data_IF_130662459242
#
_entry.id   IF_130662459242
#
_cell.length_a   1.000
_cell.length_b   1.000
_cell.length_c   1.000
_cell.angle_alpha   90.00
_cell.angle_beta   90.00
_cell.angle_gamma   90.00
#
_symmetry.space_group_name_H-M   'P 1'
#
loop_
_entity.id
_entity.type
_entity.pdbx_description
1 polymer ?
#
# COMPACT_ATOMS: atom_id res chain seq x y z
N UNK A 1 12.45 0.69 -14.03
CA UNK A 1 12.51 0.67 -12.82
C UNK A 1 12.18 1.98 -12.44
N UNK A 2 12.62 3.13 -12.10
CA UNK A 2 12.76 4.30 -11.97
C UNK A 2 11.17 4.66 -12.47
N UNK A 3 10.24 4.32 -13.21
CA UNK A 3 8.82 4.71 -13.65
C UNK A 3 7.98 4.06 -12.51
N UNK A 4 8.44 3.13 -12.04
CA UNK A 4 7.87 2.13 -11.30
C UNK A 4 7.79 2.73 -9.60
N UNK A 5 8.56 3.37 -9.00
CA UNK A 5 9.54 3.85 -8.24
C UNK A 5 8.06 5.46 -7.92
N UNK A 6 8.54 6.20 -9.08
CA UNK A 6 7.70 7.08 -9.38
C UNK A 6 5.74 7.13 -9.19
N UNK A 7 5.38 6.16 -9.78
CA UNK A 7 3.77 5.70 -9.42
C UNK A 7 3.65 4.78 -8.32
N UNK A 8 4.36 4.63 -7.87
CA UNK A 8 4.16 3.79 -6.31
C UNK A 8 4.38 5.31 -5.01
N UNK A 9 5.48 5.83 -5.52
CA UNK A 9 5.03 6.90 -4.44
C UNK A 9 3.51 7.68 -4.35
N UNK A 10 3.30 7.97 -5.83
CA UNK A 10 2.04 8.55 -5.44
C UNK A 10 0.79 8.03 -5.15
N UNK A 11 1.03 6.79 -5.29
CA UNK A 11 -0.40 5.96 -4.34
C UNK A 11 0.51 6.05 -3.17
N UNK A 12 0.89 5.61 -2.95
CA UNK A 12 1.51 5.57 -1.28
C UNK A 12 1.87 7.14 -0.49
N UNK A 13 1.70 8.45 -1.27
CA UNK A 13 1.40 9.30 -0.89
C UNK A 13 -0.18 9.74 -0.63
N UNK A 14 -0.89 9.29 -1.59
CA UNK A 14 -1.94 9.44 -1.17
C UNK A 14 -2.72 8.40 0.10
N UNK A 15 -2.23 7.55 0.00
CA UNK A 15 -2.67 6.29 1.53
C UNK A 15 -2.20 7.27 2.87
N UNK A 16 -1.27 7.48 2.99
CA UNK A 16 -0.48 8.86 3.95
C UNK A 16 -1.43 10.07 4.12
N UNK A 17 -1.90 10.54 3.05
CA UNK A 17 -2.52 11.52 3.33
C UNK A 17 -3.74 11.71 3.49
N UNK A 18 -4.54 10.26 2.93
CA UNK A 18 -5.88 10.06 3.45
C UNK A 18 -6.09 9.42 4.74
N UNK A 19 -5.36 8.60 5.22
CA UNK A 19 -5.40 8.32 6.82
C UNK A 19 -4.53 9.24 7.49
N UNK A 20 -3.81 10.08 7.63
CA UNK A 20 -3.52 11.32 7.74
C UNK A 20 -4.41 12.64 8.54
N UNK A 21 -5.41 12.82 7.17
CA UNK A 21 -6.26 13.67 7.28
C UNK A 21 -7.59 13.65 7.04
N UNK A 22 -8.18 12.38 6.53
CA UNK A 22 -9.71 12.00 6.51
C UNK A 22 -9.95 11.13 7.52
N UNK A 23 -9.23 9.44 7.40
CA UNK A 23 -10.01 8.34 7.61
C UNK A 23 -9.98 8.40 9.06
N UNK A 24 -8.93 8.49 10.08
CA UNK A 24 -8.18 8.27 11.19
C UNK A 24 -9.15 9.20 12.32
N UNK A 25 -9.94 10.45 12.07
CA UNK A 25 -10.81 11.39 13.02
C UNK A 25 -12.10 10.45 12.77
N UNK A 26 -13.10 9.67 11.65
CA UNK A 26 -13.74 9.38 12.42
C UNK A 26 -14.15 8.00 12.19
N UNK A 27 -12.90 6.79 11.71
CA UNK A 27 -12.89 5.68 11.95
C UNK A 27 -12.37 5.02 12.57
N UNK A 28 -12.36 4.05 13.45
CA UNK A 28 -11.31 2.90 14.19
C UNK A 28 -10.07 2.91 13.21
N UNK A 29 -8.99 2.49 14.15
CA UNK A 29 -7.57 2.40 13.20
C UNK A 29 -7.54 1.50 12.20
N UNK A 30 -7.84 0.50 12.68
CA UNK A 30 -7.88 -0.80 11.28
C UNK A 30 -8.55 -0.68 10.61
N UNK A 31 -9.84 -0.01 10.61
CA UNK A 31 -10.90 0.48 8.79
C UNK A 31 -10.39 2.00 8.50
N UNK A 32 -10.06 2.30 8.77
CA UNK A 32 -9.27 3.57 8.56
C UNK A 32 -7.76 3.36 7.66
N UNK A 33 -7.25 2.56 8.09
CA UNK A 33 -5.93 1.74 7.45
C UNK A 33 -6.95 1.34 6.02
N UNK A 34 -7.30 0.52 6.16
CA UNK A 34 -8.09 -0.05 5.24
C UNK A 34 -8.50 0.40 4.11
N UNK A 35 -9.46 1.60 4.54
CA UNK A 35 -9.86 2.99 3.14
C UNK A 35 -8.57 3.26 2.72
N UNK A 36 -8.07 3.92 3.47
CA UNK A 36 -6.53 4.42 3.22
C UNK A 36 -5.89 4.05 2.31
N UNK A 37 -5.36 2.45 2.47
CA UNK A 37 -4.81 1.74 1.64
C UNK A 37 -5.38 1.16 0.48
N UNK A 38 -6.62 0.94 0.07
CA UNK A 38 -7.64 0.75 -0.88
C UNK A 38 -7.52 1.84 -1.73
N UNK A 39 -7.60 3.26 -1.43
CA UNK A 39 -7.15 4.46 -2.39
C UNK A 39 -5.84 4.55 -3.23
N UNK A 40 -5.05 4.34 -1.85
CA UNK A 40 -3.31 4.68 -2.72
C UNK A 40 -3.27 3.15 -3.83
N UNK A 41 -3.81 1.83 -3.26
CA UNK A 41 -3.92 0.39 -4.20
C UNK A 41 -4.11 0.93 -5.57
N UNK A 42 -5.62 1.37 -5.45
CA UNK A 42 -6.45 2.30 -6.70
C UNK A 42 -5.31 3.01 -7.43
N UNK A 43 -4.93 4.15 -6.78
CA UNK A 43 -3.58 5.21 -7.70
C UNK A 43 -2.58 4.31 -8.07
N UNK A 44 -2.24 3.40 -7.54
CA UNK A 44 -0.82 2.59 -7.88
C UNK A 44 -1.70 1.77 -9.17
N UNK A 45 -2.45 1.44 -9.21
CA UNK A 45 -3.32 0.16 -10.00
C UNK A 45 -3.16 1.06 -11.74
N UNK A 46 -4.21 2.37 -11.56
CA UNK A 46 -4.17 3.04 -12.60
C UNK A 46 -2.73 3.55 -13.24
N UNK A 47 -2.00 3.91 -11.99
CA UNK A 47 -0.42 4.64 -12.25
C UNK A 47 0.29 3.05 -13.41
N UNK A 48 0.49 2.23 -12.40
CA UNK A 48 1.15 1.04 -13.26
C UNK A 48 0.51 0.84 -14.15
N UNK A 49 -0.85 0.72 -14.42
CA UNK A 49 -1.32 -0.17 -15.80
C UNK A 49 -1.12 1.25 -16.98
N UNK A 50 -1.12 2.41 -16.60
CA UNK A 50 -0.49 3.35 -17.70
C UNK A 50 0.84 3.62 -18.35
N UNK A 51 1.58 3.35 -17.08
CA UNK A 51 3.09 3.33 -17.37
C UNK A 51 4.33 2.16 -17.33
N UNK A 52 3.75 1.05 -16.49
CA UNK A 52 4.65 -0.03 -16.42
C UNK A 52 4.24 -1.36 -17.29
N UNK A 53 3.10 -1.41 -17.52
CA UNK A 53 2.89 -2.84 -18.41
C UNK A 53 3.21 -2.36 -20.49
N UNK A 54 3.99 -2.06 -20.11
CA UNK A 54 4.25 -2.79 -21.48
C UNK A 54 4.77 -4.42 -21.36
N UNK A 55 3.45 -5.48 -21.82
CA UNK A 55 3.46 -6.90 -21.25
C UNK A 55 3.90 -8.04 -21.96
N UNK A 56 4.97 -8.45 -21.62
CA UNK A 56 5.33 -9.96 -22.38
C UNK A 56 5.04 -11.08 -22.16
N UNK A 57 4.59 -11.24 -21.11
CA UNK A 57 3.68 -12.27 -20.73
C UNK A 57 2.09 -11.98 -20.80
N UNK A 58 0.62 -13.42 -20.56
CA UNK A 58 -0.55 -12.82 -20.72
C UNK A 58 -1.11 -12.22 -19.30
N UNK A 59 -1.76 -11.03 -19.62
CA UNK A 59 -1.83 -9.60 -18.93
C UNK A 59 -2.73 -10.18 -17.68
N UNK A 60 -3.46 -11.44 -17.66
CA UNK A 60 -4.46 -11.47 -16.66
C UNK A 60 -4.36 -11.45 -15.72
N UNK A 61 -2.90 -12.76 -15.87
CA UNK A 61 -2.79 -13.65 -14.19
C UNK A 61 -1.79 -12.95 -13.55
N UNK A 62 -1.00 -12.00 -14.25
CA UNK A 62 0.30 -11.31 -13.19
C UNK A 62 -0.36 -10.40 -13.22
N UNK A 63 -1.35 -9.49 -13.56
CA UNK A 63 -2.33 -8.76 -12.63
C UNK A 63 -3.35 -8.86 -11.51
N UNK A 64 -4.29 -10.10 -11.73
CA UNK A 64 -4.53 -10.68 -10.68
C UNK A 64 -3.86 -11.12 -9.52
N UNK A 65 -2.91 -11.50 -9.57
CA UNK A 65 -1.43 -11.92 -8.94
C UNK A 65 -0.89 -10.74 -7.91
N UNK A 66 -0.95 -9.21 -8.88
CA UNK A 66 -0.18 -8.06 -8.06
C UNK A 66 -2.08 -7.57 -7.29
N UNK A 67 -3.25 -7.85 -7.56
CA UNK A 67 -4.23 -7.54 -6.93
C UNK A 67 -4.13 -8.00 -5.96
N UNK A 68 -4.51 -9.46 -5.61
CA UNK A 68 -4.39 -10.52 -4.40
C UNK A 68 -3.15 -9.94 -3.40
N UNK A 69 -1.88 -9.70 -3.95
CA UNK A 69 -0.91 -9.39 -3.00
C UNK A 69 -1.13 -8.06 -2.30
N UNK A 70 -1.41 -7.04 -2.77
CA UNK A 70 -2.08 -5.37 -2.75
C UNK A 70 -2.91 -5.87 -1.52
N UNK A 71 -3.75 -6.53 -1.71
CA UNK A 71 -4.95 -6.75 -0.95
C UNK A 71 -4.46 -7.74 0.41
N UNK A 72 -3.63 -8.49 0.41
CA UNK A 72 -3.05 -9.32 1.52
C UNK A 72 -2.08 -8.13 2.14
N UNK A 73 -1.70 -7.30 1.48
CA UNK A 73 -0.75 -6.43 2.25
C UNK A 73 -1.45 -5.28 3.15
N UNK A 74 -2.13 -4.70 2.14
CA UNK A 74 -3.27 -3.78 3.26
C UNK A 74 -4.28 -4.40 3.91
N UNK A 75 -4.09 -5.71 4.10
CA UNK A 75 -4.84 -6.32 5.79
C UNK A 75 -3.77 -6.59 6.77
N UNK A 76 -2.28 -7.29 5.92
CA UNK A 76 -1.18 -6.96 7.03
C UNK A 76 -1.34 -5.70 7.29
N UNK A 77 -1.01 -4.64 6.87
CA UNK A 77 -0.81 -2.91 7.07
C UNK A 77 -2.27 -2.57 8.38
N UNK A 78 -3.09 -2.81 8.37
CA UNK A 78 -4.43 -2.86 8.93
C UNK A 78 -4.14 -3.38 10.49
N UNK A 79 -3.41 -4.99 10.51
CA UNK A 79 -3.22 -5.45 11.74
C UNK A 79 -2.24 -4.61 12.04
N UNK A 80 -0.79 -4.20 11.39
CA UNK A 80 -0.27 -3.92 12.04
C UNK A 80 -0.62 -2.61 12.38
N UNK A 81 -0.98 -1.33 12.06
CA UNK A 81 -1.20 -0.29 12.69
C UNK A 81 -2.20 -0.40 13.77
N UNK A 82 -2.58 -1.49 14.00
CA UNK A 82 -3.78 -1.94 15.20
C UNK A 82 -2.67 -2.01 16.16
N UNK A 83 -1.76 -3.48 15.94
CA UNK A 83 -1.21 -3.99 17.37
C UNK A 83 0.10 -2.94 17.39
N UNK A 84 0.74 -2.04 16.21
CA UNK A 84 1.76 -1.05 16.88
C UNK A 84 0.98 -0.16 17.82
N UNK A 85 -0.07 0.65 17.44
CA UNK A 85 -0.96 1.42 18.44
C UNK A 85 -1.23 1.23 19.61
N UNK A 86 -1.19 -0.55 20.39
CA UNK A 86 -1.45 -0.70 21.64
C UNK A 86 0.10 -0.65 22.05
N UNK A 87 1.49 -0.15 21.49
CA UNK A 87 2.51 0.27 22.05
C UNK A 87 2.39 1.70 22.66
N UNK A 88 2.40 2.19 23.92
CA UNK A 88 2.19 3.66 24.10
C UNK A 88 2.89 4.82 23.22
N UNK A 89 4.25 4.97 23.07
CA UNK A 89 5.10 5.32 22.02
C UNK A 89 4.27 5.86 20.87
N UNK A 90 3.45 4.50 20.03
CA UNK A 90 3.03 4.77 19.20
C UNK A 90 1.76 5.20 18.84
N UNK A 91 1.00 4.92 20.47
CA UNK A 91 0.04 5.45 20.23
C UNK A 91 -0.22 7.01 20.60
N UNK A 92 0.72 7.48 21.39
CA UNK A 92 1.05 9.32 21.11
C UNK A 92 2.16 9.54 19.44
N UNK A 93 2.18 8.54 19.00
CA UNK A 93 2.71 8.91 17.24
C UNK A 93 2.52 8.16 16.55
N UNK A 94 1.49 8.56 16.31
CA UNK A 94 0.64 7.12 15.31
C UNK A 94 0.96 7.37 13.87
N UNK A 95 1.28 8.52 13.39
CA UNK A 95 2.22 9.18 12.46
C UNK A 95 3.24 8.38 11.84
N UNK A 96 3.67 8.01 13.06
CA UNK A 96 5.39 7.10 12.80
C UNK A 96 4.88 5.61 12.67
N UNK A 97 3.96 5.38 13.19
CA UNK A 97 3.58 3.61 12.88
C UNK A 97 2.65 3.51 11.89
N UNK A 98 2.25 4.85 11.37
CA UNK A 98 1.92 4.74 9.92
C UNK A 98 3.15 4.47 8.86
N UNK A 99 3.92 5.15 8.82
CA UNK A 99 5.31 5.33 8.19
C UNK A 99 6.10 4.20 8.20
N UNK A 100 6.09 3.39 9.53
CA UNK A 100 6.66 2.18 9.34
C UNK A 100 6.08 1.17 8.64
N UNK A 101 4.79 0.94 9.08
CA UNK A 101 3.75 0.08 8.25
C UNK A 101 3.50 0.04 6.85
N UNK A 102 3.86 1.26 6.50
CA UNK A 102 3.45 1.87 5.03
C UNK A 102 5.12 1.48 3.97
N UNK A 103 6.02 1.61 4.74
CA UNK A 103 7.59 1.85 4.30
C UNK A 103 7.55 -0.04 3.94
N UNK A 104 6.97 -0.89 4.92
CA UNK A 104 7.49 -2.17 5.57
C UNK A 104 6.60 -2.81 3.94
N UNK A 105 4.95 -2.17 3.49
CA UNK A 105 3.95 -2.38 2.63
C UNK A 105 5.19 -2.34 1.25
N UNK A 106 5.40 -1.08 1.39
CA UNK A 106 5.98 -0.58 -0.26
C UNK A 106 6.91 -1.61 -0.65
N UNK A 107 8.07 -2.05 0.88
CA UNK A 107 9.20 -3.22 0.34
C UNK A 107 8.78 -4.49 -0.17
N UNK A 108 7.62 -4.70 0.46
CA UNK A 108 6.88 -6.21 -0.04
C UNK A 108 6.30 -6.14 -1.18
N UNK A 109 5.51 -4.72 -1.42
CA UNK A 109 4.80 -4.58 -3.15
C UNK A 109 5.78 -4.68 -3.81
N UNK A 110 7.09 -4.03 -3.93
CA UNK A 110 8.40 -4.00 -4.34
C UNK A 110 9.07 -5.49 -5.39
N UNK A 111 8.83 -6.08 -3.49
CA UNK A 111 9.49 -7.91 -4.03
C UNK A 111 8.36 -8.50 -4.71
N UNK A 112 7.03 -8.30 -4.51
CA UNK A 112 6.03 -9.22 -4.70
C UNK A 112 6.32 -8.71 -6.54
N UNK A 113 6.00 -7.88 -6.81
CA UNK A 113 6.08 -7.41 -7.97
C UNK A 113 6.99 -7.63 -8.64
N UNK A 114 8.30 -7.56 -8.54
CA UNK A 114 9.55 -7.66 -9.05
C UNK A 114 9.58 -9.66 -9.50
N UNK A 115 9.14 -10.27 -8.51
CA UNK A 115 8.94 -12.04 -8.35
C UNK A 115 7.90 -12.13 -9.64
N UNK A 116 6.50 -11.19 -9.72
CA UNK A 116 5.67 -11.63 -10.07
C UNK A 116 6.16 -10.84 -12.29
N UNK A 117 6.61 -9.92 -12.30
CA UNK A 117 6.67 -9.92 -13.55
C UNK A 117 8.28 -10.32 -13.82
N UNK A 118 9.38 -10.39 -13.29
CA UNK A 118 10.70 -10.61 -13.64
C UNK A 118 11.11 -12.67 -13.90
N UNK A 119 10.04 -13.21 -13.30
CA UNK A 119 10.19 -14.87 -12.74
C UNK A 119 8.56 -15.32 -13.89
#
# INVERSE_FOLDING_TARGET
MTKFGTSSLLGTAADFLSFSFVFRFFMPLFWAEICAAFIGMVINFFMQKRFVFTLNRKPTNAFLLSVAFSLAFMYLGAIGIKTLSEIEFFAQHLLIAKVIVMGSKFVLNYFSKRWVFEK
#
